data_IF_681009004600
#
_entry.id   IF_681009004600
#
_cell.length_a   1.000
_cell.length_b   1.000
_cell.length_c   1.000
_cell.angle_alpha   90.00
_cell.angle_beta   90.00
_cell.angle_gamma   90.00
#
_symmetry.space_group_name_H-M   'P 1'
#
loop_
_entity.id
_entity.type
_entity.pdbx_description
1 polymer ?
#
# COMPACT_ATOMS: atom_id res chain seq x y z
N UNK A 1 22.74 7.92 -16.26
CA UNK A 1 21.91 9.35 -16.13
C UNK A 1 20.69 9.21 -16.92
N UNK A 2 19.94 8.18 -17.78
CA UNK A 2 18.81 8.25 -18.66
C UNK A 2 17.86 8.18 -17.46
N UNK A 3 18.12 7.58 -16.19
CA UNK A 3 16.97 7.02 -15.09
C UNK A 3 17.08 8.21 -14.43
N UNK A 4 17.93 9.23 -14.16
CA UNK A 4 17.77 10.36 -13.11
C UNK A 4 16.81 10.98 -14.04
N UNK A 5 16.80 11.44 -15.15
CA UNK A 5 16.18 12.11 -16.06
C UNK A 5 14.81 12.03 -15.65
N UNK A 6 14.14 10.54 -16.39
CA UNK A 6 12.75 9.52 -16.41
C UNK A 6 12.32 9.97 -14.71
N UNK A 7 13.31 9.44 -13.88
CA UNK A 7 12.58 9.52 -12.23
C UNK A 7 12.29 10.55 -11.62
N UNK A 8 13.28 11.70 -12.23
CA UNK A 8 13.17 13.35 -11.69
C UNK A 8 11.83 14.07 -12.67
N UNK A 9 11.47 13.69 -13.87
CA UNK A 9 10.70 14.24 -14.61
C UNK A 9 9.10 13.23 -14.09
N UNK A 10 8.98 12.38 -14.01
CA UNK A 10 7.89 11.69 -12.98
C UNK A 10 7.63 12.17 -11.47
N UNK A 11 8.70 12.19 -10.91
CA UNK A 11 8.43 12.92 -9.91
C UNK A 11 7.92 14.04 -9.79
N UNK A 12 8.61 15.15 -10.35
CA UNK A 12 7.82 16.94 -10.74
C UNK A 12 6.32 16.55 -11.41
N UNK A 13 6.21 16.01 -12.13
CA UNK A 13 4.80 15.32 -12.53
C UNK A 13 4.07 15.16 -11.23
N UNK A 14 4.14 13.80 -10.89
CA UNK A 14 3.61 13.62 -9.40
C UNK A 14 3.48 14.55 -8.54
N UNK A 15 4.28 15.61 -8.32
CA UNK A 15 4.66 16.23 -6.93
C UNK A 15 3.38 17.12 -7.01
N UNK A 16 2.22 17.43 -7.86
CA UNK A 16 1.70 18.04 -7.32
C UNK A 16 0.22 17.39 -7.21
N UNK A 17 0.05 15.98 -7.93
CA UNK A 17 -0.83 15.09 -6.88
C UNK A 17 -0.12 14.38 -5.58
N UNK A 18 0.84 14.52 -5.17
CA UNK A 18 1.13 13.92 -3.70
C UNK A 18 0.77 15.53 -3.29
N UNK A 19 1.16 16.15 -3.01
CA UNK A 19 0.43 17.52 -2.29
C UNK A 19 -0.49 17.45 -1.84
N UNK A 20 -1.81 17.05 -2.85
CA UNK A 20 -3.16 16.60 -2.79
C UNK A 20 -3.65 15.02 -1.95
N UNK A 21 -2.35 14.14 -1.70
CA UNK A 21 -3.08 13.39 -1.23
C UNK A 21 -3.28 12.93 0.13
N UNK A 22 -4.74 12.77 0.71
CA UNK A 22 -4.87 13.12 2.19
C UNK A 22 -3.78 12.43 3.06
N UNK A 23 -3.48 12.89 4.12
CA UNK A 23 -2.51 12.23 5.13
C UNK A 23 -2.64 10.60 4.97
N UNK A 24 -3.95 10.19 5.31
CA UNK A 24 -4.49 8.89 6.01
C UNK A 24 -4.05 8.12 4.58
N UNK A 25 -3.99 8.38 3.59
CA UNK A 25 -3.86 7.40 2.23
C UNK A 25 -2.29 7.31 2.37
N UNK A 26 -1.35 8.32 2.65
CA UNK A 26 0.13 8.21 2.97
C UNK A 26 0.35 7.11 4.06
N UNK A 27 -0.12 7.29 4.84
CA UNK A 27 0.27 6.37 6.57
C UNK A 27 -0.46 5.07 5.96
N UNK A 28 -1.62 4.97 4.79
CA UNK A 28 -1.83 3.40 4.62
C UNK A 28 -0.80 2.92 3.76
N UNK A 29 -0.85 3.50 2.87
CA UNK A 29 -0.02 2.91 1.72
C UNK A 29 1.70 2.62 2.24
N UNK A 30 2.30 3.69 3.27
CA UNK A 30 3.22 3.45 3.88
C UNK A 30 3.31 2.30 5.09
N UNK A 31 2.25 1.77 5.42
CA UNK A 31 2.29 1.30 6.67
C UNK A 31 2.18 -0.11 5.86
N UNK A 32 1.25 -0.41 5.00
CA UNK A 32 0.82 -1.74 3.72
C UNK A 32 2.60 -1.97 3.58
N UNK A 33 3.43 -0.90 2.52
CA UNK A 33 4.37 -1.25 2.48
C UNK A 33 5.63 -1.85 3.18
N UNK A 34 5.25 -1.13 4.47
CA UNK A 34 6.68 -1.44 5.42
C UNK A 34 6.00 -3.21 6.06
N UNK A 35 4.96 -3.54 5.83
CA UNK A 35 4.35 -5.05 6.06
C UNK A 35 5.00 -5.57 5.34
N UNK A 36 4.74 -5.54 4.53
CA UNK A 36 4.88 -6.30 3.10
C UNK A 36 6.36 -6.45 2.88
N UNK A 37 6.86 -5.76 3.57
CA UNK A 37 8.94 -5.80 3.24
C UNK A 37 9.18 -6.53 4.39
N UNK A 38 8.53 -5.82 5.46
CA UNK A 38 8.88 -6.36 6.93
C UNK A 38 9.03 -7.89 7.29
N UNK A 39 7.10 -8.47 6.34
CA UNK A 39 7.26 -10.06 6.67
C UNK A 39 7.64 -10.67 5.56
N UNK A 40 8.07 -10.21 3.95
CA UNK A 40 8.71 -10.99 3.31
C UNK A 40 10.61 -11.49 3.55
N UNK A 41 11.00 -9.77 4.17
CA UNK A 41 12.34 -9.99 4.74
C UNK A 41 12.79 -10.48 6.29
N UNK A 42 11.36 -10.79 6.89
CA UNK A 42 11.81 -11.40 8.26
C UNK A 42 11.70 -12.69 8.37
N UNK A 43 10.88 -13.30 6.64
CA UNK A 43 11.27 -14.94 6.61
C UNK A 43 12.24 -15.29 6.31
N UNK A 44 12.64 -14.66 5.27
CA UNK A 44 14.09 -14.73 4.40
C UNK A 44 15.33 -15.00 4.99
N UNK A 45 15.17 -13.94 5.89
CA UNK A 45 16.18 -13.77 7.46
C UNK A 45 16.23 -14.99 8.19
N UNK A 46 14.67 -15.45 8.08
CA UNK A 46 14.99 -16.95 9.09
C UNK A 46 15.52 -18.06 8.02
N UNK A 47 15.74 -17.88 7.21
CA UNK A 47 16.18 -18.80 5.81
C UNK A 47 15.19 -19.77 5.63
N UNK A 48 13.95 -19.42 5.78
CA UNK A 48 12.73 -19.71 4.65
C UNK A 48 12.50 -19.21 3.25
N UNK A 49 13.11 -20.35 2.35
CA UNK A 49 12.56 -19.94 1.30
C UNK A 49 10.95 -19.11 1.13
N UNK A 50 11.11 -18.24 0.10
CA UNK A 50 9.79 -17.88 -0.12
C UNK A 50 9.27 -19.03 -1.25
N UNK A 51 7.99 -19.64 -1.47
CA UNK A 51 7.25 -20.27 -2.90
C UNK A 51 7.65 -19.57 -4.45
N UNK A 52 7.60 -18.42 -4.10
CA UNK A 52 7.78 -17.81 -5.37
C UNK A 52 8.66 -16.71 -5.64
N UNK A 53 9.91 -16.85 -4.69
CA UNK A 53 11.03 -16.15 -4.46
C UNK A 53 10.58 -14.51 -4.05
N UNK A 54 11.02 -13.57 -5.11
CA UNK A 54 10.37 -12.13 -5.25
C UNK A 54 9.20 -12.03 -5.57
N UNK A 55 8.37 -13.05 -6.24
CA UNK A 55 7.23 -12.66 -6.36
C UNK A 55 6.08 -13.02 -4.97
N UNK A 56 6.75 -13.04 -4.13
CA UNK A 56 5.52 -13.26 -2.88
C UNK A 56 5.84 -11.80 -2.56
N UNK A 57 6.38 -11.01 -3.00
CA UNK A 57 6.17 -9.56 -2.51
C UNK A 57 5.29 -8.66 -3.25
N UNK A 58 4.89 -9.15 -4.16
CA UNK A 58 3.75 -8.58 -4.88
C UNK A 58 2.84 -9.65 -4.57
N UNK A 59 2.47 -10.56 -4.11
CA UNK A 59 1.28 -11.55 -3.25
C UNK A 59 1.52 -10.88 -2.02
N UNK A 60 1.95 -10.42 -1.00
CA UNK A 60 1.64 -9.86 -0.26
C UNK A 60 1.41 -8.37 -0.34
N UNK A 61 1.61 -7.77 -0.87
CA UNK A 61 1.31 -6.25 -1.30
C UNK A 61 -0.52 -6.53 -1.47
N UNK A 62 -0.46 -7.42 -2.86
CA UNK A 62 -2.20 -7.52 -2.92
C UNK A 62 -2.90 -7.86 -1.81
N UNK A 63 -2.29 -9.06 -0.82
CA UNK A 63 -3.17 -9.27 0.26
C UNK A 63 -3.54 -8.47 1.45
N UNK A 64 -2.82 -7.65 1.43
CA UNK A 64 -2.58 -6.16 2.19
C UNK A 64 -3.45 -5.32 1.85
N UNK A 65 -3.39 -4.79 0.80
CA UNK A 65 -4.05 -4.47 0.32
C UNK A 65 -5.58 -4.73 -0.02
N UNK A 66 -5.76 -5.81 -0.23
CA UNK A 66 -7.58 -5.96 -0.17
C UNK A 66 -7.58 -6.25 1.50
N UNK A 67 -6.94 -6.80 1.57
CA UNK A 67 -7.17 -6.58 3.54
C UNK A 67 -7.71 -4.97 3.85
N UNK A 68 -7.33 -4.17 3.60
CA UNK A 68 -7.18 -2.41 3.78
C UNK A 68 -8.59 -2.08 2.78
N UNK A 69 -8.86 -2.82 1.48
CA UNK A 69 -10.04 -2.33 1.40
C UNK A 69 -10.90 -2.47 1.72
N UNK A 70 -11.08 -3.96 2.38
CA UNK A 70 -12.32 -4.55 2.93
C UNK A 70 -12.58 -3.73 4.20
N UNK A 71 -11.78 -3.34 4.84
CA UNK A 71 -11.80 -3.36 6.27
C UNK A 71 -12.54 -1.40 5.87
N UNK A 72 -11.97 -0.69 5.09
CA UNK A 72 -12.15 0.67 4.63
C UNK A 72 -13.68 0.37 3.89
N UNK A 73 -13.80 -0.64 2.64
CA UNK A 73 -15.43 -0.48 2.22
C UNK A 73 -16.57 -1.13 3.18
N UNK A 74 -16.20 -2.08 4.30
CA UNK A 74 -17.06 -2.46 5.51
C UNK A 74 -17.17 -1.25 6.37
N UNK A 75 -16.71 -0.47 6.77
CA UNK A 75 -16.47 0.59 7.73
C UNK A 75 -17.32 2.12 6.52
N UNK A 76 -16.79 2.50 5.24
CA UNK A 76 -17.56 3.18 4.59
C UNK A 76 -19.81 2.99 4.39
N UNK A 77 -19.46 1.48 4.29
CA UNK A 77 -20.86 0.65 4.29
C UNK A 77 -21.46 1.08 5.29
N UNK A 78 -20.62 0.89 6.74
CA UNK A 78 -21.45 0.92 7.58
C UNK A 78 -21.75 2.49 8.34
N UNK A 79 -21.04 3.41 8.14
CA UNK A 79 -21.08 5.17 8.30
C UNK A 79 -22.33 5.25 7.27
N UNK A 80 -22.60 4.23 5.99
CA UNK A 80 -23.50 5.03 5.33
C UNK A 80 -25.30 4.47 5.33
N UNK A 81 -25.15 3.09 6.73
CA UNK A 81 -26.10 2.35 6.85
C UNK A 81 -26.57 3.31 8.30
N UNK A 82 -26.06 3.75 8.97
CA UNK A 82 -25.55 4.37 10.08
C UNK A 82 -26.43 6.10 10.05
N UNK A 83 -27.40 5.95 9.13
CA UNK A 83 -28.16 7.59 9.23
C UNK A 83 -30.02 6.71 9.44
N UNK A 84 -30.31 6.43 10.64
CA UNK A 84 -31.55 6.50 10.77
C UNK A 84 -32.07 8.15 10.55
N UNK A 85 -32.82 8.71 10.00
CA UNK A 85 -33.56 10.09 9.88
C UNK A 85 -34.13 10.37 11.70
N UNK A 86 -33.00 11.23 12.24
CA UNK A 86 -33.52 11.51 13.47
C UNK A 86 -32.92 13.00 13.66
#
# INVERSE_FOLDING_TARGET
>A
MGAIVVVGAVGFALHNTVRRVPRSLLQLVVGILLTTFGTFWSLEGLGISWPASDGAILGLLVLYVLTALTYITLERNRALGLRPAA
#
